data_IF_089861234789
#
_entry.id   IF_089861234789
#
_cell.length_a   1.000
_cell.length_b   1.000
_cell.length_c   1.000
_cell.angle_alpha   90.00
_cell.angle_beta   90.00
_cell.angle_gamma   90.00
#
_symmetry.space_group_name_H-M   'P 1'
#
loop_
_entity.id
_entity.type
_entity.pdbx_description
1 polymer ?
#
# COMPACT_ATOMS: atom_id res chain seq x y z
N UNK A 1 17.52 -35.25 -16.99
CA UNK A 1 17.31 -34.23 -17.14
C UNK A 1 17.12 -33.26 -16.16
N UNK A 2 17.69 -32.16 -16.49
CA UNK A 2 18.27 -31.30 -15.55
C UNK A 2 16.82 -30.31 -15.26
N UNK A 3 16.03 -30.07 -14.10
CA UNK A 3 15.96 -28.99 -14.33
C UNK A 3 16.54 -28.04 -13.89
N UNK A 4 16.58 -26.83 -14.72
CA UNK A 4 17.21 -25.56 -14.72
C UNK A 4 15.92 -24.78 -13.46
N UNK A 5 16.23 -25.19 -12.16
CA UNK A 5 15.53 -23.80 -11.03
C UNK A 5 15.89 -22.60 -11.23
N UNK A 6 15.76 -21.41 -12.13
CA UNK A 6 15.77 -20.13 -12.30
C UNK A 6 15.38 -19.84 -11.20
N UNK A 7 15.87 -19.57 -10.02
CA UNK A 7 15.45 -18.51 -9.28
C UNK A 7 14.75 -17.39 -9.34
N UNK A 8 13.51 -17.39 -9.10
CA UNK A 8 12.33 -16.57 -9.18
C UNK A 8 12.80 -15.22 -9.04
N UNK A 9 13.61 -14.59 -10.06
CA UNK A 9 13.43 -12.81 -10.00
C UNK A 9 12.55 -12.30 -9.70
N UNK A 10 11.99 -12.31 -8.45
CA UNK A 10 11.24 -11.60 -7.98
C UNK A 10 10.99 -9.74 -8.63
N UNK A 11 12.00 -9.41 -8.35
CA UNK A 11 12.67 -8.32 -9.50
C UNK A 11 14.05 -7.44 -9.36
N UNK A 12 14.67 -7.19 -10.54
CA UNK A 12 15.79 -6.13 -10.83
C UNK A 12 15.38 -4.64 -11.13
N UNK A 13 15.63 -4.22 -9.87
CA UNK A 13 15.62 -2.49 -9.73
C UNK A 13 16.85 -2.31 -10.20
N UNK A 14 16.60 -1.43 -11.56
CA UNK A 14 17.46 -0.77 -12.39
C UNK A 14 18.15 0.39 -11.41
N UNK A 15 19.70 0.71 -11.74
CA UNK A 15 20.30 1.84 -10.80
C UNK A 15 19.77 2.74 -10.64
N UNK A 16 19.49 3.14 -9.31
CA UNK A 16 18.80 4.57 -8.86
C UNK A 16 16.87 4.24 -8.15
N UNK A 17 16.61 3.25 -8.40
CA UNK A 17 14.96 3.19 -8.30
C UNK A 17 15.57 2.73 -6.51
N UNK A 18 14.57 3.30 -5.69
CA UNK A 18 14.28 2.79 -4.59
C UNK A 18 13.26 2.39 -3.97
N UNK A 19 12.96 0.90 -3.20
CA UNK A 19 12.18 0.37 -2.31
C UNK A 19 11.94 1.05 -1.07
N UNK A 20 10.60 1.44 -0.91
CA UNK A 20 10.06 2.36 0.35
C UNK A 20 9.24 2.10 0.65
N UNK A 21 9.05 2.44 1.98
CA UNK A 21 7.08 2.41 2.66
C UNK A 21 6.89 3.90 3.09
N UNK A 22 5.89 4.01 2.63
CA UNK A 22 4.99 4.93 3.87
C UNK A 22 3.79 4.23 4.41
N UNK A 23 3.46 5.02 5.84
CA UNK A 23 2.08 4.66 6.51
C UNK A 23 0.97 5.80 6.84
N UNK A 24 0.05 5.66 6.89
CA UNK A 24 -1.20 6.43 7.93
C UNK A 24 -1.75 5.73 8.59
N UNK A 25 -2.11 6.16 9.83
CA UNK A 25 -3.08 5.85 10.60
C UNK A 25 -4.19 7.23 10.64
N UNK A 26 -5.87 6.24 10.72
CA UNK A 26 -6.84 7.26 10.66
C UNK A 26 -7.91 6.57 11.87
N UNK A 27 -8.70 7.31 12.50
CA UNK A 27 -9.87 7.05 13.15
C UNK A 27 -10.99 6.73 12.48
N UNK A 28 -11.88 5.85 11.87
CA UNK A 28 -13.01 6.52 11.13
C UNK A 28 -14.31 6.08 11.58
N UNK A 29 -14.88 7.48 11.91
CA UNK A 29 -16.10 7.85 12.83
C UNK A 29 -16.89 7.65 12.16
N UNK A 30 -17.31 6.90 11.13
CA UNK A 30 -18.33 5.92 11.13
C UNK A 30 -18.54 4.86 9.87
N UNK A 31 -19.66 4.15 10.08
CA UNK A 31 -19.17 3.01 8.83
C UNK A 31 -19.32 3.30 7.24
N UNK A 32 -18.53 3.28 6.62
CA UNK A 32 -18.67 3.40 5.25
C UNK A 32 -17.54 3.27 4.49
N UNK A 33 -17.47 3.76 2.87
CA UNK A 33 -16.31 3.74 2.54
C UNK A 33 -15.47 5.12 2.56
N UNK A 34 -13.82 4.71 2.40
CA UNK A 34 -12.88 5.59 2.91
C UNK A 34 -11.75 5.70 1.92
N UNK A 35 -11.96 7.19 1.52
CA UNK A 35 -10.78 7.30 1.05
C UNK A 35 -9.86 7.61 1.48
N UNK A 36 -8.57 6.46 1.68
CA UNK A 36 -6.97 6.36 2.15
C UNK A 36 -6.01 6.99 1.50
N UNK A 37 -4.89 7.80 2.22
CA UNK A 37 -3.91 7.88 1.58
C UNK A 37 -2.47 8.17 2.10
N UNK A 38 -1.25 7.54 1.44
CA UNK A 38 -0.43 7.33 2.00
C UNK A 38 0.52 7.93 1.02
N UNK A 39 1.67 8.65 2.29
CA UNK A 39 2.54 9.17 1.29
C UNK A 39 3.87 8.48 1.21
N UNK A 40 4.82 7.95 0.74
CA UNK A 40 6.30 7.70 1.18
C UNK A 40 7.12 8.42 0.53
N UNK A 41 7.45 9.08 1.96
CA UNK A 41 8.55 10.20 2.58
C UNK A 41 9.87 10.03 1.26
N UNK A 42 10.01 8.79 1.33
CA UNK A 42 11.44 8.46 0.59
C UNK A 42 11.45 8.58 -0.69
N UNK A 43 10.57 8.72 -1.21
CA UNK A 43 10.16 8.90 -2.70
C UNK A 43 9.68 10.34 -3.30
N UNK A 44 10.45 10.60 -4.77
CA UNK A 44 10.06 11.71 -5.10
C UNK A 44 8.90 11.47 -6.40
N UNK A 45 8.81 10.23 -6.48
CA UNK A 45 7.95 9.80 -7.72
C UNK A 45 7.67 8.09 -7.16
N UNK A 46 6.45 7.38 -7.31
CA UNK A 46 6.36 6.71 -7.15
C UNK A 46 6.01 5.75 -8.78
N UNK A 47 6.51 4.59 -9.19
CA UNK A 47 6.12 3.82 -10.52
C UNK A 47 4.97 2.93 -10.45
N UNK A 48 5.15 1.77 -9.01
CA UNK A 48 3.87 1.43 -8.68
C UNK A 48 4.35 0.54 -7.06
N UNK A 49 2.91 0.23 -6.52
CA UNK A 49 2.48 -0.32 -5.64
C UNK A 49 2.98 -1.67 -5.68
N UNK A 50 4.01 -2.06 -4.92
CA UNK A 50 4.21 -3.04 -4.75
C UNK A 50 3.44 -4.21 -3.66
N UNK A 51 2.99 -3.31 -2.59
CA UNK A 51 2.19 -4.33 -1.40
C UNK A 51 1.25 -3.21 -0.62
N UNK A 52 0.14 -3.54 -0.23
CA UNK A 52 -1.15 -2.86 0.81
C UNK A 52 -0.89 -4.03 1.89
N UNK A 53 -1.00 -3.25 3.11
CA UNK A 53 -1.00 -3.95 4.92
C UNK A 53 -1.46 -2.83 5.03
N UNK A 54 -2.55 -3.83 6.10
CA UNK A 54 -3.62 -2.97 6.64
C UNK A 54 -3.50 -4.11 7.84
N UNK A 55 -3.54 -2.87 9.66
CA UNK A 55 -3.74 -2.97 10.78
C UNK A 55 -5.28 -2.08 11.27
N UNK A 56 -6.06 -3.23 11.72
CA UNK A 56 -7.27 -2.74 12.48
C UNK A 56 -7.58 -2.77 13.75
N UNK A 57 -8.48 -2.01 14.56
CA UNK A 57 -8.18 -1.77 15.84
C UNK A 57 -10.35 -1.46 15.86
N UNK A 58 -11.10 -2.13 16.98
CA UNK A 58 -10.67 -3.39 16.65
C UNK A 58 -10.42 -4.55 15.38
N UNK A 59 -9.86 -5.81 15.95
CA UNK A 59 -9.34 -6.63 14.40
C UNK A 59 -10.45 -6.76 13.56
N UNK A 60 -10.86 -5.98 12.47
CA UNK A 60 -11.76 -6.82 11.07
C UNK A 60 -10.88 -6.00 9.82
N UNK A 61 -12.06 -6.89 9.20
CA UNK A 61 -11.03 -7.40 7.39
C UNK A 61 -11.46 -5.60 7.20
N UNK A 62 -10.71 -5.10 6.77
CA UNK A 62 -10.65 -3.67 6.00
C UNK A 62 -10.64 -3.53 4.27
N UNK A 63 -11.07 -5.03 3.70
CA UNK A 63 -11.06 -5.48 2.79
C UNK A 63 -10.09 -5.05 1.56
N UNK A 64 -10.32 -5.30 0.11
CA UNK A 64 -9.49 -4.74 -1.04
C UNK A 64 -9.64 -3.82 -1.41
N UNK A 65 -8.63 -2.86 -1.06
CA UNK A 65 -7.93 -1.66 -2.01
C UNK A 65 -8.49 -1.52 -3.47
N UNK A 66 -9.79 -0.79 -3.38
CA UNK A 66 -10.01 -0.23 -4.70
C UNK A 66 -10.19 1.47 -5.50
N UNK A 67 -10.08 1.51 -6.75
CA UNK A 67 -9.95 3.02 -7.08
C UNK A 67 -8.74 3.50 -6.73
N UNK A 68 -7.76 2.26 -7.15
CA UNK A 68 -6.25 3.01 -6.62
C UNK A 68 -5.48 4.29 -7.65
N UNK A 69 -4.70 4.78 -7.21
CA UNK A 69 -3.86 5.83 -7.98
C UNK A 69 -2.75 6.02 -7.38
N UNK A 70 -2.01 6.79 -8.18
CA UNK A 70 -0.50 7.35 -7.68
C UNK A 70 -0.40 8.69 -8.22
N UNK A 71 0.15 9.67 -7.39
CA UNK A 71 0.14 11.04 -7.59
C UNK A 71 1.53 11.23 -6.97
N UNK A 72 2.86 11.52 -7.47
CA UNK A 72 4.19 11.97 -7.03
C UNK A 72 4.53 10.82 -6.17
N UNK A 73 4.52 10.91 -5.03
CA UNK A 73 4.80 10.26 -3.82
C UNK A 73 3.90 9.70 -3.05
N UNK A 74 2.60 10.04 -3.64
CA UNK A 74 1.08 9.67 -2.72
C UNK A 74 0.67 8.71 -3.34
N UNK A 75 0.04 7.75 -2.52
CA UNK A 75 -0.49 6.26 -2.86
C UNK A 75 -2.51 6.69 -2.72
N UNK A 76 -3.27 6.64 -3.47
CA UNK A 76 -4.29 6.65 -2.93
C UNK A 76 -4.75 5.41 -3.06
N UNK A 77 -6.03 5.69 -2.55
CA UNK A 77 -7.20 4.08 -2.80
C UNK A 77 -8.21 4.43 -1.91
N UNK A 78 -9.26 3.41 -2.02
CA UNK A 78 -10.64 3.46 -1.09
C UNK A 78 -11.02 2.13 -0.48
N UNK A 79 -10.83 1.75 0.52
CA UNK A 79 -11.51 0.95 1.21
C UNK A 79 -12.67 0.68 1.64
N UNK A 80 -13.62 -0.09 1.23
CA UNK A 80 -15.23 -0.71 1.28
C UNK A 80 -15.47 -1.05 2.76
N UNK A 81 -16.74 -0.37 2.83
CA UNK A 81 -17.53 -1.17 4.23
C UNK A 81 -16.71 -1.30 5.41
N UNK A 82 -15.59 -0.73 5.79
CA UNK A 82 -15.08 -0.55 6.64
C UNK A 82 -15.78 0.04 8.03
N UNK A 83 -15.82 -0.64 9.54
CA UNK A 83 -16.65 -0.26 10.77
C UNK A 83 -16.44 0.89 11.24
N UNK A 84 -17.48 1.72 11.72
CA UNK A 84 -17.59 2.64 12.72
C UNK A 84 -16.75 2.52 13.78
N UNK A 85 -15.59 3.61 14.28
CA UNK A 85 -14.72 3.55 15.71
C UNK A 85 -13.67 2.56 15.42
N UNK A 86 -13.48 2.08 13.79
CA UNK A 86 -11.95 1.30 13.58
C UNK A 86 -10.99 2.00 13.74
N UNK A 87 -9.60 1.92 14.30
CA UNK A 87 -8.78 2.72 13.78
C UNK A 87 -7.89 1.92 13.18
N UNK A 88 -7.38 2.21 11.65
CA UNK A 88 -7.22 1.87 10.58
C UNK A 88 -5.30 2.30 10.73
N UNK A 89 -4.31 1.31 10.65
CA UNK A 89 -3.31 1.68 10.09
C UNK A 89 -3.09 1.30 8.65
N UNK A 90 -2.79 2.09 7.49
CA UNK A 90 -2.64 1.48 6.41
C UNK A 90 -1.20 2.01 5.80
N UNK A 91 -0.42 0.87 5.24
CA UNK A 91 0.83 1.07 4.46
C UNK A 91 0.68 1.10 3.58
N UNK A 92 1.69 0.79 2.58
CA UNK A 92 2.04 0.77 1.24
C UNK A 92 3.70 0.74 1.00
N UNK A 93 3.92 -0.65 0.59
CA UNK A 93 5.04 -0.55 0.09
C UNK A 93 5.31 -0.05 -1.29
N UNK A 94 6.27 0.43 -2.23
CA UNK A 94 6.02 1.37 -3.32
C UNK A 94 7.88 0.99 -3.84
N UNK A 95 7.88 1.12 -5.47
CA UNK A 95 9.10 1.49 -5.55
C UNK A 95 9.28 2.48 -6.65
N UNK A 96 9.61 3.47 -6.69
CA UNK A 96 10.17 4.80 -7.10
C UNK A 96 11.67 5.80 -6.98
N UNK A 97 11.47 6.34 -7.35
CA UNK A 97 12.92 7.42 -7.21
C UNK A 97 12.48 8.57 -6.72
#
# INVERSE_FOLDING_TARGET
MSSDEREDVVALFQEGRLIASGLTTTVLPESGDYGITVRVPDLRYIEFVVHYEFLTDPATDPGTPVNRGIRGNVVGFTLVGVGRGTTLTAMVLCVGN
#
